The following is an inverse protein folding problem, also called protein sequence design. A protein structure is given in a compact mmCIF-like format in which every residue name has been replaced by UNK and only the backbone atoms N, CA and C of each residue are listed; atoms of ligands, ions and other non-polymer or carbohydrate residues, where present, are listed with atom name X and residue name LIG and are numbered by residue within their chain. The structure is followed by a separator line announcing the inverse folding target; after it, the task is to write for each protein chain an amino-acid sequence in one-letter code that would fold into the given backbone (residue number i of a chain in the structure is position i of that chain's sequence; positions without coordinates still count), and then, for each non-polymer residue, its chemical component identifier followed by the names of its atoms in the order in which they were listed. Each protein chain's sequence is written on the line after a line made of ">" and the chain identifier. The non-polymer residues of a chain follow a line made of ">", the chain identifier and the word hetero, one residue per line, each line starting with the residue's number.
data_IF_987621607022
#
_entry.id   IF_987621607022
#
_cell.length_a   1.000
_cell.length_b   1.000
_cell.length_c   1.000
_cell.angle_alpha   90.00
_cell.angle_beta   90.00
_cell.angle_gamma   90.00
#
_symmetry.space_group_name_H-M   'P 1'
#
loop_
_entity.id
_entity.type
_entity.pdbx_description
1 polymer ?
#
# COMPACT_ATOMS: atom_id res chain seq x y z
N UNK A 1 -10.67 23.54 -12.21
CA UNK A 1 -10.58 24.61 -12.53
C UNK A 1 -9.20 25.39 -13.42
N UNK A 2 -8.24 25.21 -12.81
CA UNK A 2 -6.84 25.95 -12.88
C UNK A 2 -6.19 24.99 -13.83
N UNK A 3 -6.87 24.14 -13.97
CA UNK A 3 -5.92 22.47 -15.09
C UNK A 3 -6.17 22.80 -16.67
N UNK A 4 -7.70 23.21 -16.95
CA UNK A 4 -8.31 23.00 -17.99
C UNK A 4 -8.23 24.76 -18.48
N UNK A 5 -8.46 25.71 -17.76
CA UNK A 5 -7.99 27.03 -17.64
C UNK A 5 -6.25 27.08 -18.30
N UNK A 6 -5.61 26.22 -18.33
CA UNK A 6 -3.78 26.07 -18.46
C UNK A 6 -3.82 25.43 -19.97
N UNK A 7 -5.08 24.92 -20.67
CA UNK A 7 -5.25 24.18 -21.54
C UNK A 7 -4.62 22.67 -21.69
N UNK A 8 -4.68 22.60 -20.48
CA UNK A 8 -3.94 20.96 -20.16
C UNK A 8 -5.58 20.51 -20.08
N UNK A 9 -5.22 19.21 -20.78
CA UNK A 9 -6.27 17.52 -21.12
C UNK A 9 -6.29 17.14 -19.60
N UNK A 10 -7.45 16.62 -18.63
CA UNK A 10 -7.99 16.06 -17.98
C UNK A 10 -8.39 14.58 -18.08
N UNK A 11 -8.50 13.77 -17.83
CA UNK A 11 -8.93 12.09 -17.90
C UNK A 11 -9.43 11.93 -16.93
N UNK A 12 -10.77 11.23 -16.71
CA UNK A 12 -11.10 11.04 -15.48
C UNK A 12 -11.23 9.27 -15.61
N UNK A 13 -10.56 8.48 -14.89
CA UNK A 13 -11.36 7.23 -14.79
C UNK A 13 -12.00 6.91 -13.39
N UNK A 14 -12.80 6.42 -13.19
CA UNK A 14 -13.45 5.92 -12.19
C UNK A 14 -13.27 4.06 -11.88
N UNK A 15 -12.76 3.98 -10.77
CA UNK A 15 -12.50 2.69 -10.49
C UNK A 15 -13.53 1.99 -9.50
N UNK A 16 -14.06 0.75 -10.13
CA UNK A 16 -15.17 0.53 -9.17
C UNK A 16 -14.53 -0.06 -7.54
N UNK A 17 -14.89 0.83 -6.57
CA UNK A 17 -14.76 -0.15 -5.00
C UNK A 17 -14.50 -1.01 -5.12
N UNK A 18 -15.36 -2.05 -5.62
CA UNK A 18 -15.56 -3.62 -5.73
C UNK A 18 -14.27 -4.32 -6.00
N UNK A 19 -13.45 -3.54 -7.14
CA UNK A 19 -12.78 -4.04 -7.80
C UNK A 19 -11.09 -3.80 -7.07
N UNK A 20 -11.69 -2.74 -5.84
CA UNK A 20 -9.58 -2.31 -5.04
C UNK A 20 -9.77 -3.16 -3.93
N UNK A 21 -8.60 -3.61 -3.96
CA UNK A 21 -8.44 -3.72 -2.28
C UNK A 21 -7.28 -3.15 -1.84
N UNK A 22 -6.97 -3.25 -0.32
CA UNK A 22 -6.06 -2.51 0.50
C UNK A 22 -5.51 -3.20 1.38
N UNK A 23 -4.25 -3.57 1.53
CA UNK A 23 -3.34 -3.99 2.65
C UNK A 23 -2.72 -3.32 3.20
N UNK A 24 -2.97 -3.47 5.11
CA UNK A 24 -1.76 -2.32 5.43
C UNK A 24 -1.14 -2.75 6.10
N UNK A 25 0.35 -3.09 6.13
CA UNK A 25 1.73 -3.95 6.76
C UNK A 25 2.25 -2.41 7.31
N UNK A 26 2.12 -2.81 9.24
CA UNK A 26 2.23 -1.17 10.32
C UNK A 26 3.15 -2.05 11.24
N UNK A 27 3.98 -1.29 11.65
CA UNK A 27 5.14 -1.49 13.04
C UNK A 27 6.59 -1.22 12.59
N UNK A 28 7.21 -1.24 13.36
CA UNK A 28 8.94 -1.17 13.15
C UNK A 28 9.20 -2.09 12.13
N UNK A 29 8.99 -3.01 11.80
CA UNK A 29 9.76 -3.76 11.03
C UNK A 29 9.09 -3.82 9.99
N UNK A 30 8.00 -3.22 9.69
CA UNK A 30 7.38 -3.20 8.02
C UNK A 30 8.00 -2.93 7.23
N UNK A 31 8.99 -1.87 6.86
CA UNK A 31 9.69 -1.47 5.75
C UNK A 31 10.84 -2.52 4.94
N UNK A 32 11.67 -3.61 6.46
CA UNK A 32 12.29 -4.63 6.35
C UNK A 32 11.24 -5.89 5.66
N UNK A 33 10.51 -6.07 5.94
CA UNK A 33 9.46 -7.02 5.42
C UNK A 33 8.86 -6.89 3.85
N UNK A 34 8.86 -5.63 4.33
CA UNK A 34 8.14 -5.09 2.54
C UNK A 34 9.49 -4.84 1.72
N UNK A 35 10.76 -4.72 1.63
CA UNK A 35 11.61 -4.12 1.09
C UNK A 35 11.83 -5.64 0.80
N UNK A 36 11.92 -7.17 1.22
CA UNK A 36 12.42 -8.56 0.79
C UNK A 36 10.80 -8.83 -0.81
N UNK A 37 10.14 -7.89 -0.36
CA UNK A 37 8.67 -8.46 -1.58
C UNK A 37 8.79 -7.00 -2.91
N UNK A 38 9.67 -6.37 -2.57
CA UNK A 38 9.63 -5.10 -3.98
C UNK A 38 10.84 -4.71 -4.53
N UNK A 39 11.37 -4.51 -5.24
CA UNK A 39 12.45 -4.27 -5.86
C UNK A 39 12.88 -2.65 -5.91
N UNK A 40 11.55 -1.60 -5.48
CA UNK A 40 11.96 -0.20 -5.62
C UNK A 40 12.69 -0.17 -3.72
N UNK A 41 13.50 0.59 -3.44
CA UNK A 41 14.20 0.86 -2.45
C UNK A 41 13.46 1.58 -1.51
N UNK A 42 12.63 1.12 -0.86
CA UNK A 42 11.64 2.14 0.36
C UNK A 42 12.35 2.70 1.10
N UNK A 43 13.47 2.66 1.03
CA UNK A 43 14.27 3.76 1.99
C UNK A 43 14.18 5.33 1.33
N UNK A 44 13.56 5.54 0.11
CA UNK A 44 13.60 6.55 -0.56
C UNK A 44 12.00 6.62 -0.90
N UNK A 45 11.26 6.55 -0.33
CA UNK A 45 10.04 6.21 -0.18
C UNK A 45 9.66 6.98 1.33
N UNK A 46 9.12 8.27 1.30
CA UNK A 46 9.23 9.14 2.47
C UNK A 46 7.80 9.32 2.62
N UNK A 47 7.22 9.31 4.14
CA UNK A 47 6.29 9.48 4.39
C UNK A 47 5.17 10.33 3.89
N UNK A 48 3.92 9.80 3.50
CA UNK A 48 3.10 10.86 3.02
C UNK A 48 3.53 10.67 1.12
N UNK A 49 4.49 10.36 1.00
CA UNK A 49 4.61 9.38 -0.78
C UNK A 49 3.99 8.24 -0.93
N UNK A 50 3.43 8.09 -2.56
CA UNK A 50 3.39 6.60 -2.94
C UNK A 50 3.83 6.85 -4.47
N UNK A 51 4.13 5.58 -4.50
CA UNK A 51 4.80 5.01 -6.33
C UNK A 51 3.82 3.72 -6.09
N UNK A 52 3.83 3.95 -7.77
CA UNK A 52 3.19 2.50 -8.37
C UNK A 52 4.67 1.74 -8.67
N UNK A 53 4.78 0.53 -7.76
CA UNK A 53 5.72 -0.81 -8.71
C UNK A 53 4.70 -2.00 -8.51
N UNK A 54 5.61 -2.94 -8.73
CA UNK A 54 5.78 -4.47 -9.06
C UNK A 54 6.31 -4.97 -7.34
N UNK A 55 5.20 -5.84 -6.83
CA UNK A 55 5.17 -6.64 -5.70
C UNK A 55 5.35 -7.98 -5.77
N UNK A 56 6.26 -8.70 -6.19
CA UNK A 56 6.31 -10.29 -6.67
C UNK A 56 5.38 -10.32 -7.49
N UNK A 57 5.69 -9.29 -9.18
CA UNK A 57 4.69 -10.19 -9.94
C UNK A 57 2.91 -9.10 -9.94
N UNK A 58 2.64 -8.89 -8.84
CA UNK A 58 1.69 -8.05 -8.94
C UNK A 58 1.75 -6.32 -9.06
N UNK A 59 1.31 -5.85 -10.05
CA UNK A 59 1.04 -4.50 -10.12
C UNK A 59 0.63 -3.73 -8.94
N UNK A 60 0.83 -3.16 -7.86
CA UNK A 60 0.83 -2.42 -6.67
C UNK A 60 0.99 -1.12 -6.47
N UNK A 61 0.36 -0.12 -6.11
CA UNK A 61 0.46 0.96 -5.47
C UNK A 61 0.70 1.60 -3.96
N UNK A 62 2.21 1.35 -3.30
CA UNK A 62 2.47 1.71 -2.13
C UNK A 62 2.98 2.91 -1.78
N UNK A 63 2.06 3.46 -0.51
CA UNK A 63 2.35 4.55 -0.01
C UNK A 63 2.89 4.31 1.31
N UNK A 64 3.84 5.17 1.98
CA UNK A 64 4.38 4.78 3.16
C UNK A 64 3.60 5.86 4.25
N UNK A 65 2.52 5.36 5.13
CA UNK A 65 1.32 6.06 5.76
C UNK A 65 1.07 4.85 6.76
N UNK A 66 0.33 5.42 7.28
CA UNK A 66 -0.72 4.50 8.39
C UNK A 66 -1.30 5.27 9.49
N UNK A 67 -2.18 4.35 10.24
CA UNK A 67 -3.22 4.82 10.79
C UNK A 67 -2.91 4.17 12.62
N UNK A 68 -1.77 3.76 12.41
CA UNK A 68 -1.30 3.04 14.19
C UNK A 68 -0.20 3.99 15.14
N UNK A 69 0.07 5.10 14.50
CA UNK A 69 1.28 6.08 15.14
C UNK A 69 2.67 5.18 14.99
N UNK A 70 2.94 4.21 14.22
CA UNK A 70 4.14 3.57 13.70
C UNK A 70 4.44 3.83 12.32
N UNK A 71 5.92 3.10 12.13
CA UNK A 71 5.85 3.34 10.54
C UNK A 71 5.47 2.25 9.68
N UNK A 72 4.94 2.16 8.93
CA UNK A 72 4.21 1.36 8.15
C UNK A 72 3.90 1.85 6.30
N UNK A 73 3.62 0.99 5.88
CA UNK A 73 2.93 1.05 4.06
C UNK A 73 1.44 0.55 4.10
N UNK A 74 0.28 1.51 3.24
CA UNK A 74 -0.82 0.80 2.49
C UNK A 74 -0.62 0.72 1.10
N UNK A 75 -1.02 -0.67 0.87
CA UNK A 75 -0.35 -1.25 -0.27
C UNK A 75 -1.85 -1.50 -0.95
N UNK A 76 -2.08 -0.61 -2.31
CA UNK A 76 -3.14 -0.77 -2.59
C UNK A 76 -3.18 -1.39 -3.82
N UNK A 77 -4.28 -2.66 -4.28
CA UNK A 77 -3.99 -3.97 -5.48
C UNK A 77 -5.54 -4.14 -5.69
N UNK A 78 -5.39 -4.97 -6.75
CA UNK A 78 -6.85 -5.07 -7.32
C UNK A 78 -7.40 -6.38 -6.47
N UNK A 79 -8.51 -5.84 -6.07
CA UNK A 79 -9.67 -6.70 -4.92
C UNK A 79 -9.41 -8.31 -5.77
N UNK A 80 -8.73 -8.48 -6.58
CA UNK A 80 -8.54 -10.37 -7.19
C UNK A 80 -7.74 -10.91 -6.34
N UNK A 81 -6.63 -9.90 -6.16
CA UNK A 81 -5.23 -10.57 -5.85
C UNK A 81 -4.67 -9.92 -4.20
N UNK A 82 -5.55 -9.02 -3.46
CA UNK A 82 -5.98 -8.55 -2.06
C UNK A 82 -5.10 -10.15 -1.24
N UNK A 83 -5.77 -11.04 -1.38
CA UNK A 83 -5.79 -12.42 -0.95
C UNK A 83 -3.96 -12.95 -0.59
N UNK A 84 -3.95 -13.00 -2.05
CA UNK A 84 -2.25 -13.40 -2.35
C UNK A 84 -1.47 -12.46 -1.97
N UNK A 85 -1.69 -10.92 -1.80
CA UNK A 85 -0.88 -10.36 -1.58
C UNK A 85 -0.44 -10.45 0.29
N UNK A 86 -1.73 -10.51 0.75
CA UNK A 86 -1.92 -10.41 2.07
C UNK A 86 -0.99 -11.92 2.74
N UNK A 87 -1.12 -12.75 1.59
CA UNK A 87 -0.30 -14.31 2.30
C UNK A 87 1.27 -14.37 2.06
N UNK A 88 1.38 -13.37 1.00
CA UNK A 88 2.72 -13.53 1.42
C UNK A 88 3.36 -12.13 1.73
N UNK A 89 3.23 -11.35 2.64
CA UNK A 89 3.11 -10.19 3.90
C UNK A 89 3.44 -11.02 4.75
N UNK A 90 2.11 -12.22 4.44
CA UNK A 90 2.49 -12.86 6.61
C UNK A 90 3.38 -14.36 6.47
N UNK A 91 3.71 -14.53 5.22
CA UNK A 91 4.69 -15.37 5.23
C UNK A 91 6.19 -14.99 6.08
N UNK A 92 6.47 -13.47 6.20
CA UNK A 92 7.28 -13.26 7.38
C UNK A 92 7.11 -13.60 8.51
N UNK A 93 7.91 -14.03 8.92
CA UNK A 93 8.06 -14.74 10.81
C UNK A 93 7.72 -13.56 11.82
N UNK A 94 7.70 -11.98 11.34
CA UNK A 94 7.62 -10.90 12.53
C UNK A 94 6.56 -10.63 12.09
N UNK A 95 5.31 -10.73 11.50
CA UNK A 95 3.92 -10.30 10.69
C UNK A 95 3.02 -11.31 11.04
N UNK A 96 1.98 -10.56 12.00
CA UNK A 96 0.85 -11.26 12.22
C UNK A 96 -0.90 -10.55 11.88
N UNK A 97 -1.72 -11.40 11.65
CA UNK A 97 -2.83 -10.55 11.71
C UNK A 97 -3.38 -9.75 12.60
N UNK A 98 -3.97 -8.83 12.26
CA UNK A 98 -4.55 -7.78 13.58
C UNK A 98 -5.93 -7.46 12.98
N UNK A 99 -7.07 -7.43 13.77
CA UNK A 99 -8.45 -7.15 13.75
C UNK A 99 -8.75 -5.80 13.96
N UNK A 100 -10.21 -5.41 13.92
CA UNK A 100 -10.51 -3.82 14.37
C UNK A 100 -9.95 -3.75 15.69
N UNK A 101 -10.14 -4.28 16.82
CA UNK A 101 -10.25 -3.84 17.87
C UNK A 101 -8.21 -3.05 18.30
N UNK A 102 -7.89 -4.15 17.66
CA UNK A 102 -6.10 -3.72 18.00
C UNK A 102 -6.11 -2.29 17.30
N UNK A 103 -6.85 -2.29 15.74
CA UNK A 103 -6.29 -1.21 15.35
C UNK A 103 -7.11 0.41 15.40
N UNK A 104 -8.49 0.10 16.43
CA UNK A 104 -8.99 1.78 16.86
C UNK A 104 -8.43 1.64 18.02
N UNK A 105 -7.57 0.65 18.89
CA UNK A 105 -6.63 1.49 20.25
C UNK A 105 -5.26 2.16 19.97
N UNK A 106 -4.83 1.89 18.86
CA UNK A 106 -3.22 1.96 18.45
C UNK A 106 -2.92 3.58 18.16
#
# INVERSE_FOLDING_TARGET
>A
DEFIKRGKKVHLEYLDPLDQGLVALQGPTSAKVLQGLVKFDLSKLFFMNSIETEMSGYKVRITRCGYTGEDGFEISVRGSDAKQVAEMILAADDVKLAGLGPRDSL
#
